data_IF_880365195717
#
_entry.id   IF_880365195717
#
_cell.length_a   1.000
_cell.length_b   1.000
_cell.length_c   1.000
_cell.angle_alpha   90.00
_cell.angle_beta   90.00
_cell.angle_gamma   90.00
#
_symmetry.space_group_name_H-M   'P 1'
#
loop_
_entity.id
_entity.type
_entity.pdbx_description
1 polymer ?
#
# COMPACT_ATOMS: atom_id res chain seq x y z
N UNK A 1 4.61 -28.93 -8.94
CA UNK A 1 3.68 -28.50 -10.37
C UNK A 1 3.00 -27.07 -9.55
N UNK A 2 3.53 -26.23 -10.41
CA UNK A 2 4.67 -25.30 -11.46
C UNK A 2 4.32 -23.94 -10.82
N UNK A 3 5.52 -23.26 -10.65
CA UNK A 3 5.36 -21.79 -10.62
C UNK A 3 5.74 -21.29 -12.02
N UNK A 4 4.29 -21.65 -12.82
CA UNK A 4 5.01 -21.05 -14.98
C UNK A 4 4.78 -19.31 -14.38
N UNK A 5 5.94 -19.25 -14.98
CA UNK A 5 6.31 -17.59 -14.81
C UNK A 5 4.87 -16.85 -15.08
N UNK A 6 4.46 -16.03 -13.78
CA UNK A 6 3.75 -14.83 -14.45
C UNK A 6 4.18 -14.13 -15.24
N UNK A 7 3.28 -14.17 -16.36
CA UNK A 7 3.54 -13.23 -17.35
C UNK A 7 3.79 -12.09 -16.80
N UNK A 8 4.44 -11.26 -17.34
CA UNK A 8 4.13 -9.67 -16.98
C UNK A 8 3.15 -8.82 -17.16
N UNK A 9 2.49 -9.90 -18.60
CA UNK A 9 0.82 -8.67 -18.66
C UNK A 9 0.13 -9.71 -17.45
N UNK A 10 0.25 -10.69 -17.25
CA UNK A 10 -0.48 -11.20 -15.59
C UNK A 10 -0.13 -10.17 -14.59
N UNK A 11 1.15 -9.90 -14.29
CA UNK A 11 1.08 -8.52 -13.31
C UNK A 11 0.59 -7.47 -13.64
N UNK A 12 0.71 -7.27 -15.20
CA UNK A 12 0.14 -5.58 -15.47
C UNK A 12 -1.92 -6.19 -14.83
N UNK A 13 -2.03 -7.54 -15.08
CA UNK A 13 -3.49 -7.93 -14.95
C UNK A 13 -3.64 -8.10 -13.60
N UNK A 14 -2.73 -8.31 -12.62
CA UNK A 14 -2.88 -8.67 -11.02
C UNK A 14 -2.77 -6.74 -10.41
N UNK A 15 -2.02 -6.35 -11.03
CA UNK A 15 -2.27 -4.94 -10.50
C UNK A 15 -3.01 -4.16 -11.19
N UNK A 16 -3.64 -4.01 -12.22
CA UNK A 16 -4.90 -3.67 -12.38
C UNK A 16 -6.25 -4.44 -11.66
N UNK A 17 -6.19 -5.37 -11.26
CA UNK A 17 -7.44 -5.95 -10.63
C UNK A 17 -7.36 -5.63 -9.05
N UNK A 18 -6.02 -5.55 -8.46
CA UNK A 18 -5.71 -5.05 -7.42
C UNK A 18 -6.15 -3.56 -7.08
N UNK A 19 -5.51 -2.39 -8.70
CA UNK A 19 -6.36 -1.12 -8.82
C UNK A 19 -8.10 -1.10 -8.95
N UNK A 20 -8.62 -2.12 -9.48
CA UNK A 20 -9.92 -2.38 -9.81
C UNK A 20 -11.01 -2.51 -8.77
N UNK A 21 -10.45 -3.03 -7.44
CA UNK A 21 -10.85 -3.80 -6.54
C UNK A 21 -10.69 -2.62 -5.16
N UNK A 22 -10.47 -1.09 -5.47
CA UNK A 22 -9.82 -0.35 -4.65
C UNK A 22 -10.89 -0.17 -3.38
N UNK A 23 -10.61 -0.87 -1.98
CA UNK A 23 -11.18 -0.53 -0.72
C UNK A 23 -11.36 0.78 -0.68
N UNK A 24 -12.40 1.25 -0.86
CA UNK A 24 -11.83 3.21 -0.33
C UNK A 24 -11.23 3.66 0.76
N UNK A 25 -11.44 2.80 1.18
CA UNK A 25 -10.40 3.04 3.23
C UNK A 25 -8.52 2.45 2.17
N UNK A 26 -8.06 1.90 1.50
CA UNK A 26 -6.83 1.87 0.85
C UNK A 26 -6.42 3.12 -0.35
N UNK A 27 -7.55 3.43 -0.92
CA UNK A 27 -7.68 4.91 -1.79
C UNK A 27 -7.50 5.93 -0.46
N UNK A 28 -8.12 5.78 0.88
CA UNK A 28 -7.65 6.90 2.02
C UNK A 28 -6.28 6.64 2.23
N UNK A 29 -5.92 5.98 2.47
CA UNK A 29 -4.16 5.34 2.35
C UNK A 29 -3.42 6.14 1.86
N UNK A 30 -3.39 5.84 0.31
CA UNK A 30 -3.08 6.03 -0.36
C UNK A 30 -3.06 7.73 -0.54
N UNK A 31 -4.10 8.60 -0.37
CA UNK A 31 -4.18 9.90 -0.86
C UNK A 31 -3.35 10.39 0.32
N UNK A 32 -3.72 9.70 1.58
CA UNK A 32 -2.95 10.10 2.91
C UNK A 32 -1.40 10.03 2.28
N UNK A 33 -0.91 9.35 1.93
CA UNK A 33 0.47 9.15 1.21
C UNK A 33 1.08 10.31 0.41
N UNK A 34 -0.05 10.36 -0.40
CA UNK A 34 1.15 11.30 -1.76
C UNK A 34 0.81 12.77 -0.95
N UNK A 35 -0.25 13.14 -0.29
CA UNK A 35 -0.27 14.06 0.37
C UNK A 35 0.48 14.51 1.22
N UNK A 36 1.14 14.15 2.21
CA UNK A 36 2.11 13.56 3.07
C UNK A 36 3.30 13.53 3.37
N UNK A 37 3.41 12.84 2.28
CA UNK A 37 4.84 11.92 2.21
C UNK A 37 4.52 10.61 2.87
N UNK A 38 5.97 9.91 3.46
CA UNK A 38 5.95 9.13 4.58
C UNK A 38 4.96 9.31 5.97
N UNK A 39 4.20 8.25 6.32
CA UNK A 39 3.55 8.55 7.63
C UNK A 39 3.68 7.04 8.48
N UNK A 40 3.75 7.57 9.60
CA UNK A 40 3.41 6.28 10.88
C UNK A 40 2.18 5.92 11.00
N UNK A 41 1.88 4.88 11.58
CA UNK A 41 0.98 4.39 11.68
C UNK A 41 -0.31 5.24 12.57
N UNK A 42 -0.12 5.62 13.37
CA UNK A 42 -0.58 6.49 14.34
C UNK A 42 -1.08 8.08 13.31
N UNK A 43 -0.21 8.60 12.43
CA UNK A 43 -0.37 9.55 11.51
C UNK A 43 -1.60 8.82 10.50
N UNK A 44 -1.22 7.68 10.54
CA UNK A 44 -2.12 7.24 8.93
C UNK A 44 -3.64 7.00 9.41
N UNK A 45 -3.88 6.62 10.76
CA UNK A 45 -5.18 6.81 11.62
C UNK A 45 -5.94 7.76 11.89
N UNK A 46 -4.82 8.92 12.21
CA UNK A 46 -5.69 10.15 11.89
C UNK A 46 -6.38 10.77 10.91
N UNK A 47 -5.37 10.59 9.77
CA UNK A 47 -5.46 11.01 8.57
C UNK A 47 -6.76 10.10 7.43
N UNK A 48 -6.87 9.12 7.60
CA UNK A 48 -7.56 8.61 6.85
C UNK A 48 -9.41 7.95 7.95
N UNK A 49 -8.99 8.19 8.67
CA UNK A 49 -10.33 8.25 10.31
C UNK A 49 -10.37 6.44 10.42
N UNK A 50 -9.95 5.36 9.64
CA UNK A 50 -9.34 4.29 9.95
C UNK A 50 -9.73 3.64 11.01
N UNK A 51 -10.59 2.85 11.89
CA UNK A 51 -10.02 2.02 13.21
C UNK A 51 -9.03 1.02 12.76
N UNK A 52 -8.72 0.85 14.30
CA UNK A 52 -6.93 0.02 14.06
C UNK A 52 -6.97 -1.21 13.07
N UNK A 53 -7.73 -1.98 13.26
CA UNK A 53 -8.05 -3.35 12.65
C UNK A 53 -8.05 -3.45 11.26
N UNK A 54 -9.44 -2.16 10.68
CA UNK A 54 -9.09 -2.05 9.26
C UNK A 54 -7.77 -1.52 8.81
N UNK A 55 -6.89 -0.70 9.16
CA UNK A 55 -5.97 0.32 8.94
C UNK A 55 -4.78 -1.04 8.99
N UNK A 56 -4.55 -1.71 9.94
CA UNK A 56 -3.90 -2.73 9.95
C UNK A 56 -3.97 -3.80 9.12
N UNK A 57 -4.97 -4.22 8.53
CA UNK A 57 -5.61 -4.97 7.56
C UNK A 57 -5.04 -4.62 6.42
N UNK A 58 -5.38 -3.36 5.96
CA UNK A 58 -5.16 -2.88 4.73
C UNK A 58 -4.02 -2.52 4.35
N UNK A 59 -2.74 -1.93 5.72
CA UNK A 59 -1.55 -1.74 5.23
C UNK A 59 -0.70 -3.04 5.12
N UNK A 60 -0.59 -4.34 5.53
CA UNK A 60 -0.81 -5.40 5.53
C UNK A 60 -0.62 -6.31 4.44
N UNK A 61 -1.95 -5.88 3.94
CA UNK A 61 -2.16 -6.15 2.16
C UNK A 61 -1.36 -5.17 1.66
N UNK A 62 -1.23 -4.09 1.98
CA UNK A 62 -1.20 -2.97 0.53
C UNK A 62 0.67 -3.41 0.70
N UNK A 63 1.60 -3.77 1.40
CA UNK A 63 3.00 -3.96 1.94
C UNK A 63 3.06 -5.71 1.01
N UNK A 64 2.39 -6.68 1.29
CA UNK A 64 1.79 -7.50 0.84
C UNK A 64 1.84 -7.95 -0.46
N UNK A 65 1.54 -6.73 -1.69
CA UNK A 65 1.35 -6.44 -2.79
C UNK A 65 2.24 -5.67 -3.24
N UNK A 66 3.41 -5.05 -2.79
CA UNK A 66 4.50 -4.57 -3.11
C UNK A 66 3.77 -2.89 -3.27
N UNK A 67 2.57 -2.47 -2.85
CA UNK A 67 2.53 -1.16 -2.73
C UNK A 67 3.18 -0.26 -1.86
N UNK A 68 3.10 -0.44 -0.79
CA UNK A 68 3.84 0.01 0.13
C UNK A 68 5.27 -0.64 0.72
N UNK A 69 5.82 0.02 1.46
CA UNK A 69 7.23 -0.59 1.84
C UNK A 69 6.97 0.38 3.39
N UNK A 70 7.67 -0.62 4.70
CA UNK A 70 7.17 -0.40 6.21
C UNK A 70 9.08 -0.60 6.62
N UNK A 71 9.38 0.57 6.73
CA UNK A 71 10.62 0.77 7.57
C UNK A 71 10.72 1.42 9.24
N UNK A 72 11.78 1.20 9.56
CA UNK A 72 11.42 1.47 10.87
C UNK A 72 12.25 2.31 11.03
N UNK A 73 11.89 4.05 11.46
CA UNK A 73 12.88 4.94 11.53
C UNK A 73 12.69 5.37 12.95
N UNK A 74 14.18 5.29 14.29
CA UNK A 74 13.77 6.01 15.31
C UNK A 74 12.60 5.79 16.65
N UNK A 75 12.29 4.27 16.10
CA UNK A 75 11.68 3.55 17.02
C UNK A 75 9.76 3.62 16.42
N UNK A 76 9.89 4.15 15.35
CA UNK A 76 8.25 4.02 14.98
C UNK A 76 8.72 3.47 13.08
N UNK A 77 7.62 2.60 13.37
CA UNK A 77 7.41 1.97 11.66
C UNK A 77 6.85 3.30 10.72
N UNK A 78 7.27 3.46 9.98
CA UNK A 78 6.82 4.25 8.56
C UNK A 78 6.41 3.56 7.56
N UNK A 79 5.41 3.82 6.77
CA UNK A 79 4.98 3.41 6.01
C UNK A 79 5.04 4.35 4.39
N UNK A 80 6.08 3.70 3.37
CA UNK A 80 6.08 5.13 2.07
C UNK A 80 5.63 3.76 0.78
N UNK A 81 5.28 4.61 -0.57
CA UNK A 81 5.20 3.80 -1.55
C UNK A 81 7.06 3.15 -2.05
N UNK A 82 6.14 2.05 -2.20
CA UNK A 82 7.60 1.09 -2.40
C UNK A 82 8.32 1.41 -3.92
N UNK A 83 9.72 1.33 -4.30
CA UNK A 83 10.54 1.85 -5.47
C UNK A 83 9.85 1.56 -6.46
N UNK A 84 8.56 -0.04 -6.61
CA UNK A 84 8.39 -0.22 -7.73
C UNK A 84 7.02 0.48 -7.68
N UNK A 85 6.50 0.07 -6.99
CA UNK A 85 4.87 1.45 -6.65
C UNK A 85 5.24 2.67 -7.41
N UNK A 86 6.32 3.50 -6.73
CA UNK A 86 6.79 4.45 -7.28
C UNK A 86 6.15 4.84 -8.78
N UNK A 87 6.72 4.06 -9.55
CA UNK A 87 6.75 4.46 -11.22
C UNK A 87 5.87 4.81 -12.07
N UNK A 88 4.55 4.37 -10.79
CA UNK A 88 3.41 4.28 -11.31
C UNK A 88 2.21 5.59 -10.41
N UNK A 89 3.06 6.44 -9.92
CA UNK A 89 2.85 7.69 -9.08
C UNK A 89 2.57 8.71 -9.99
N UNK A 90 1.34 9.55 -10.15
CA UNK A 90 1.42 10.34 -11.17
C UNK A 90 1.96 11.97 -10.91
#
# INVERSE_FOLDING_TARGET
>A
FGRETVSTADLGLAHRVALDSVPVQRLRIYQALIRKGPLGYVDLAIQTGLNNSSLTYHLEEMVAVDVLTEEQEEKKKIYRFSDVFKGFLP
#
